data_IF_664389630267
#
_entry.id   IF_664389630267
#
_cell.length_a   1.000
_cell.length_b   1.000
_cell.length_c   1.000
_cell.angle_alpha   90.00
_cell.angle_beta   90.00
_cell.angle_gamma   90.00
#
_symmetry.space_group_name_H-M   'P 1'
#
loop_
_entity.id
_entity.type
_entity.pdbx_description
1 polymer ?
#
# COMPACT_ATOMS: atom_id res chain seq x y z
N UNK A 1 -9.57 -19.25 16.51
CA UNK A 1 -8.38 -19.41 14.79
C UNK A 1 -7.34 -20.71 15.39
N UNK A 2 -7.13 -21.24 14.72
CA UNK A 2 -5.93 -22.11 15.00
C UNK A 2 -4.61 -21.58 15.30
N UNK A 3 -3.92 -22.02 16.53
CA UNK A 3 -2.78 -22.05 16.85
C UNK A 3 -1.85 -21.43 15.98
N UNK A 4 -1.39 -22.24 15.35
CA UNK A 4 -0.41 -22.33 13.83
C UNK A 4 -0.61 -20.74 13.25
N UNK A 5 -1.75 -20.50 12.76
CA UNK A 5 -2.04 -19.42 12.14
C UNK A 5 -1.72 -17.99 12.94
N UNK A 6 -2.28 -18.20 14.13
CA UNK A 6 -1.98 -16.88 15.73
C UNK A 6 0.01 -17.18 15.30
N UNK A 7 0.14 -17.92 15.48
CA UNK A 7 1.97 -18.06 15.81
C UNK A 7 2.38 -17.35 14.57
N UNK A 8 1.94 -17.91 13.07
CA UNK A 8 2.13 -17.13 12.39
C UNK A 8 1.86 -15.75 12.13
N UNK A 9 1.04 -14.87 12.43
CA UNK A 9 0.66 -13.85 12.26
C UNK A 9 1.57 -13.51 13.30
N UNK A 10 1.67 -13.66 14.36
CA UNK A 10 2.37 -13.41 15.50
C UNK A 10 4.20 -13.12 15.33
N UNK A 11 4.65 -14.04 14.08
CA UNK A 11 5.80 -14.17 13.49
C UNK A 11 6.16 -12.86 12.74
N UNK A 12 4.78 -12.28 12.19
CA UNK A 12 5.22 -10.87 11.70
C UNK A 12 4.69 -9.60 11.98
N UNK A 13 5.68 -8.72 12.53
CA UNK A 13 4.86 -7.14 13.23
C UNK A 13 3.72 -6.49 12.09
N UNK A 14 3.80 -6.84 10.74
CA UNK A 14 2.90 -6.05 9.98
C UNK A 14 1.41 -6.74 10.18
N UNK A 15 1.63 -7.90 9.87
CA UNK A 15 0.69 -9.23 9.94
C UNK A 15 -0.15 -8.75 11.20
N UNK A 16 0.25 -8.89 11.99
CA UNK A 16 0.25 -8.88 13.83
C UNK A 16 -0.70 -7.22 13.74
N UNK A 17 0.01 -6.23 13.17
CA UNK A 17 -0.58 -4.83 13.18
C UNK A 17 -1.51 -5.14 12.04
N UNK A 18 -1.83 -5.33 10.74
CA UNK A 18 -2.73 -5.30 9.94
C UNK A 18 -4.15 -6.24 10.59
N UNK A 19 -4.08 -7.62 11.29
CA UNK A 19 -4.97 -8.05 12.23
C UNK A 19 -6.00 -7.26 13.32
N UNK A 20 -4.99 -6.37 13.99
CA UNK A 20 -5.53 -5.27 14.77
C UNK A 20 -6.43 -4.18 14.12
N UNK A 21 -5.80 -4.00 13.23
CA UNK A 21 -6.50 -2.61 11.89
C UNK A 21 -7.70 -3.16 11.63
N UNK A 22 -7.83 -4.32 10.95
CA UNK A 22 -8.90 -5.26 10.44
C UNK A 22 -9.49 -6.64 11.25
N UNK A 23 -9.86 -6.30 12.42
CA UNK A 23 -10.63 -7.07 13.10
C UNK A 23 -11.73 -8.16 12.92
N UNK A 24 -12.35 -7.54 11.72
CA UNK A 24 -13.06 -9.08 10.79
C UNK A 24 -12.19 -10.37 10.54
N UNK A 25 -10.97 -9.70 10.02
CA UNK A 25 -10.08 -11.04 9.45
C UNK A 25 -9.95 -12.08 10.97
N UNK A 26 -9.99 -12.03 12.06
CA UNK A 26 -10.47 -13.08 13.46
C UNK A 26 -11.25 -13.85 12.82
N UNK A 27 -12.42 -12.97 12.59
CA UNK A 27 -13.77 -13.87 12.16
C UNK A 27 -13.66 -14.96 11.01
N UNK A 28 -12.84 -14.55 9.74
CA UNK A 28 -12.72 -14.84 8.84
C UNK A 28 -11.91 -16.42 8.83
N UNK A 29 -10.41 -15.60 9.02
CA UNK A 29 -9.57 -17.30 10.06
C UNK A 29 -10.41 -17.99 10.57
N UNK A 30 -10.84 -17.62 12.00
CA UNK A 30 -11.43 -18.28 12.71
C UNK A 30 -12.42 -19.59 12.25
N UNK A 31 -13.12 -19.19 10.78
CA UNK A 31 -14.39 -19.60 10.15
C UNK A 31 -13.13 -20.68 8.99
N UNK A 32 -12.48 -20.09 8.21
CA UNK A 32 -12.11 -20.64 7.32
C UNK A 32 -9.99 -20.29 7.84
N UNK A 33 -9.41 -21.25 8.55
CA UNK A 33 -7.79 -21.00 8.21
C UNK A 33 -7.27 -20.88 6.56
N UNK A 34 -8.43 -21.49 5.62
CA UNK A 34 -7.56 -21.73 4.26
C UNK A 34 -7.67 -20.00 3.92
N UNK A 35 -7.78 -19.10 4.39
CA UNK A 35 -7.97 -17.72 3.88
C UNK A 35 -6.69 -17.04 4.37
N UNK A 36 -5.57 -17.96 4.90
CA UNK A 36 -4.24 -16.89 5.49
C UNK A 36 -3.79 -16.14 4.33
N UNK A 37 -3.75 -16.78 3.01
CA UNK A 37 -2.90 -16.23 1.70
C UNK A 37 -3.71 -14.92 1.59
N UNK A 38 -5.01 -14.80 1.61
CA UNK A 38 -5.60 -13.63 1.74
C UNK A 38 -5.95 -12.34 2.42
N UNK A 39 -5.10 -13.08 3.52
CA UNK A 39 -4.93 -12.23 4.64
C UNK A 39 -3.77 -11.08 4.41
N UNK A 40 -2.79 -12.08 3.92
CA UNK A 40 -1.34 -11.65 3.76
C UNK A 40 -1.38 -10.51 2.47
N UNK A 41 -2.26 -11.01 1.19
CA UNK A 41 -2.56 -10.23 0.35
C UNK A 41 -2.67 -8.49 0.61
N UNK A 42 -4.18 -8.75 1.48
CA UNK A 42 -4.67 -7.71 2.13
C UNK A 42 -4.04 -7.10 2.72
N UNK A 43 -2.95 -7.29 3.95
CA UNK A 43 -1.84 -6.93 4.44
C UNK A 43 -1.09 -5.71 3.70
N UNK A 44 -0.45 -6.11 2.67
CA UNK A 44 0.37 -6.00 1.81
C UNK A 44 -0.50 -4.82 1.19
N UNK A 45 -1.38 -4.78 0.50
CA UNK A 45 -2.44 -3.65 0.16
C UNK A 45 -2.82 -2.78 1.21
N UNK A 46 -3.09 -2.77 2.61
CA UNK A 46 -3.42 -1.70 3.20
C UNK A 46 -2.16 -1.11 3.99
N UNK A 47 -0.78 -1.75 3.44
CA UNK A 47 0.50 -0.99 4.42
C UNK A 47 0.74 0.14 2.82
N UNK A 48 0.27 -0.03 2.21
CA UNK A 48 0.58 0.15 0.48
C UNK A 48 2.06 0.07 -0.36
N UNK A 49 2.58 -0.92 0.53
CA UNK A 49 3.65 -1.43 0.03
C UNK A 49 3.48 -1.72 -1.69
N UNK A 50 2.36 -1.92 -2.10
CA UNK A 50 2.16 -1.20 -3.45
C UNK A 50 2.86 -0.23 -3.33
N UNK A 51 3.31 0.64 -4.57
CA UNK A 51 3.71 1.64 -4.65
C UNK A 51 2.80 2.37 -6.13
N UNK A 52 1.07 2.69 -6.05
CA UNK A 52 1.11 3.69 -6.83
C UNK A 52 1.24 5.47 -6.20
N UNK A 53 0.78 5.43 -5.11
CA UNK A 53 0.15 6.63 -5.16
C UNK A 53 1.42 7.64 -4.97
N UNK A 54 2.53 7.47 -4.67
CA UNK A 54 3.92 8.26 -4.47
C UNK A 54 4.29 8.83 -5.70
N UNK A 55 3.81 8.29 -7.21
CA UNK A 55 3.90 8.15 -8.20
C UNK A 55 3.24 9.58 -8.92
N UNK A 56 1.87 9.87 -8.27
CA UNK A 56 0.66 10.42 -8.78
C UNK A 56 0.96 12.19 -8.64
N UNK A 57 1.76 11.92 -6.93
CA UNK A 57 2.44 13.26 -6.75
C UNK A 57 3.93 13.64 -7.49
N UNK A 58 4.56 13.18 -7.86
CA UNK A 58 5.89 13.24 -8.83
C UNK A 58 5.67 13.70 -10.17
N UNK A 59 4.14 13.20 -10.55
CA UNK A 59 3.53 13.54 -12.21
C UNK A 59 3.52 15.12 -11.81
N UNK A 60 2.83 15.73 -11.16
CA UNK A 60 2.42 17.07 -11.07
C UNK A 60 3.66 17.89 -11.68
N UNK A 61 4.94 17.94 -10.77
CA UNK A 61 5.58 18.69 -10.69
C UNK A 61 6.36 18.40 -11.87
N UNK A 62 6.60 17.64 -12.77
CA UNK A 62 7.02 17.85 -14.13
C UNK A 62 6.48 18.55 -15.12
N UNK A 63 4.84 18.37 -14.79
CA UNK A 63 4.00 19.55 -15.86
C UNK A 63 4.49 20.66 -15.56
N UNK A 64 4.02 21.04 -14.16
CA UNK A 64 4.74 22.68 -13.95
C UNK A 64 5.81 23.26 -14.58
N UNK A 65 7.31 22.32 -14.39
CA UNK A 65 8.50 22.52 -15.19
C UNK A 65 8.11 23.00 -16.49
N UNK A 66 7.72 22.11 -16.84
CA UNK A 66 7.58 22.04 -18.95
C UNK A 66 7.25 22.96 -19.46
N UNK A 67 6.20 23.85 -18.64
CA UNK A 67 5.59 24.90 -18.73
C UNK A 67 6.52 26.08 -18.29
N UNK A 68 6.94 26.23 -17.16
CA UNK A 68 8.03 27.29 -17.11
C UNK A 68 8.94 27.40 -18.23
N UNK A 69 9.64 25.90 -18.30
CA UNK A 69 10.79 25.93 -19.60
C UNK A 69 10.44 26.79 -21.05
N UNK A 70 8.88 26.31 -21.51
CA UNK A 70 8.59 26.69 -22.39
C UNK A 70 8.00 28.17 -22.71
N UNK A 71 7.70 28.77 -21.41
CA UNK A 71 7.67 30.20 -21.55
C UNK A 71 9.14 30.74 -21.40
N UNK A 72 10.54 30.56 -21.04
CA UNK A 72 11.33 30.85 -20.95
C UNK A 72 12.24 30.42 -22.55
N UNK A 73 11.99 29.42 -23.02
CA UNK A 73 12.42 29.49 -24.27
C UNK A 73 11.71 30.63 -25.23
N UNK A 74 10.12 30.63 -24.76
CA UNK A 74 9.52 31.74 -25.63
C UNK A 74 10.19 33.42 -25.45
N UNK A 75 10.22 33.71 -24.27
CA UNK A 75 10.90 35.05 -24.29
C UNK A 75 12.49 35.36 -24.71
N UNK A 76 13.08 34.12 -24.64
CA UNK A 76 14.70 34.51 -25.56
C UNK A 76 14.57 34.19 -26.57
N UNK A 77 13.38 34.15 -27.30
CA UNK A 77 13.24 33.92 -29.01
C UNK A 77 12.79 34.71 -29.55
N UNK A 78 12.79 36.45 -29.20
CA UNK A 78 12.72 37.51 -29.18
C UNK A 78 14.13 38.47 -28.93
#
# INVERSE_FOLDING_TARGET
>A
MRSDIIEYIHASDDLKRYLRDAPQWYRTLSRNPDQLEKFEIASIHHFEKTIPHRVQKFSNGVQMASMMISMFQAMNSE
#
